data_IF_914736084265
#
_entry.id   IF_914736084265
#
_cell.length_a   1.000
_cell.length_b   1.000
_cell.length_c   1.000
_cell.angle_alpha   90.00
_cell.angle_beta   90.00
_cell.angle_gamma   90.00
#
_symmetry.space_group_name_H-M   'P 1'
#
loop_
_entity.id
_entity.type
_entity.pdbx_description
1 polymer ?
#
# COMPACT_ATOMS: atom_id res chain seq x y z
N UNK A 1 -23.32 6.94 -69.17
CA UNK A 1 -21.83 7.01 -68.90
C UNK A 1 -21.94 6.26 -67.39
N UNK A 2 -21.14 5.72 -66.71
CA UNK A 2 -20.71 5.35 -65.54
C UNK A 2 -21.38 6.16 -64.63
N UNK A 3 -22.31 5.33 -63.27
CA UNK A 3 -22.69 5.93 -62.31
C UNK A 3 -21.26 6.63 -60.99
N UNK A 4 -21.92 7.56 -60.96
CA UNK A 4 -20.46 8.17 -59.94
C UNK A 4 -21.11 8.17 -58.17
N UNK A 5 -20.70 8.16 -57.54
CA UNK A 5 -21.05 7.90 -55.89
C UNK A 5 -20.17 8.74 -54.89
N UNK A 6 -20.88 8.88 -53.76
CA UNK A 6 -20.42 9.84 -52.81
C UNK A 6 -18.96 9.16 -52.30
N UNK A 7 -18.47 9.66 -51.26
CA UNK A 7 -17.70 8.26 -50.48
C UNK A 7 -18.46 7.80 -49.26
N UNK A 8 -19.69 7.95 -49.09
CA UNK A 8 -20.60 7.50 -48.44
C UNK A 8 -21.34 6.40 -49.11
N UNK A 9 -21.34 6.08 -50.53
CA UNK A 9 -21.55 5.13 -51.65
C UNK A 9 -23.04 6.08 -52.27
N UNK A 10 -23.55 6.74 -51.77
CA UNK A 10 -24.72 7.39 -52.27
C UNK A 10 -25.06 7.90 -54.03
N UNK A 11 -25.41 7.32 -54.46
CA UNK A 11 -25.70 7.52 -56.24
C UNK A 11 -25.43 9.26 -56.87
N UNK A 12 -25.05 9.56 -57.25
CA UNK A 12 -25.03 10.80 -57.04
C UNK A 12 -25.77 10.71 -58.91
N UNK A 13 -26.43 11.98 -59.13
CA UNK A 13 -27.03 12.02 -60.36
C UNK A 13 -25.98 12.46 -61.90
N UNK A 14 -26.48 11.95 -62.98
CA UNK A 14 -25.55 12.15 -64.40
C UNK A 14 -25.67 13.42 -64.89
N UNK A 15 -24.61 13.68 -65.12
CA UNK A 15 -24.72 15.37 -66.09
C UNK A 15 -25.62 15.30 -66.83
N UNK A 16 -26.67 16.61 -66.91
CA UNK A 16 -27.49 16.51 -68.06
C UNK A 16 -28.79 15.65 -67.83
N UNK A 17 -28.64 14.89 -66.87
CA UNK A 17 -29.87 14.21 -66.25
C UNK A 17 -31.12 14.51 -65.44
N UNK A 18 -31.04 15.76 -65.82
CA UNK A 18 -32.03 16.65 -64.78
C UNK A 18 -31.92 17.95 -65.41
N UNK A 19 -33.41 18.71 -65.49
CA UNK A 19 -33.25 19.95 -65.96
C UNK A 19 -32.58 20.93 -65.24
N UNK A 20 -32.44 21.82 -65.71
CA UNK A 20 -31.83 23.11 -64.80
C UNK A 20 -30.40 22.23 -63.51
N UNK A 21 -29.88 23.35 -62.67
CA UNK A 21 -28.81 23.28 -62.11
C UNK A 21 -29.61 22.42 -60.47
N UNK A 22 -31.12 21.80 -60.54
CA UNK A 22 -30.83 20.85 -59.60
C UNK A 22 -30.32 19.57 -59.34
N UNK A 23 -29.51 19.07 -60.21
CA UNK A 23 -29.05 17.79 -60.22
C UNK A 23 -27.74 18.18 -59.45
N UNK A 24 -26.95 19.84 -60.13
CA UNK A 24 -25.69 19.71 -59.41
C UNK A 24 -25.56 20.62 -58.28
N UNK A 25 -26.86 20.89 -57.65
CA UNK A 25 -27.34 21.08 -56.27
C UNK A 25 -27.50 20.05 -55.77
N UNK A 26 -27.94 19.09 -55.85
CA UNK A 26 -28.43 17.89 -55.03
C UNK A 26 -27.23 17.00 -54.85
N UNK A 27 -26.31 17.00 -55.69
CA UNK A 27 -24.60 16.44 -55.92
C UNK A 27 -23.68 17.16 -54.64
N UNK A 28 -24.00 18.54 -55.01
CA UNK A 28 -23.02 19.22 -53.32
C UNK A 28 -23.92 19.02 -52.28
N UNK A 29 -25.41 18.82 -51.73
CA UNK A 29 -25.80 18.60 -51.04
C UNK A 29 -25.04 16.98 -50.31
N UNK A 30 -25.17 16.23 -51.67
CA UNK A 30 -24.53 14.73 -50.92
C UNK A 30 -23.45 15.21 -50.81
N UNK A 31 -22.61 15.47 -51.12
CA UNK A 31 -20.88 16.44 -50.91
C UNK A 31 -20.78 16.65 -49.53
N UNK A 32 -21.75 17.85 -49.03
CA UNK A 32 -22.01 18.40 -47.99
C UNK A 32 -22.24 17.79 -46.51
N UNK A 33 -23.39 16.21 -47.05
CA UNK A 33 -23.36 15.17 -45.94
C UNK A 33 -21.94 14.56 -46.18
N UNK A 34 -21.46 13.82 -46.83
CA UNK A 34 -20.15 13.13 -46.82
C UNK A 34 -19.33 14.25 -45.74
N UNK A 35 -18.80 15.20 -46.57
CA UNK A 35 -17.87 16.35 -45.41
C UNK A 35 -18.78 15.87 -43.80
N UNK A 36 -19.85 16.40 -43.34
CA UNK A 36 -20.27 16.59 -42.05
C UNK A 36 -20.58 15.09 -41.30
N UNK A 37 -20.07 14.09 -42.47
CA UNK A 37 -20.58 12.48 -41.33
C UNK A 37 -19.45 11.77 -41.51
N UNK A 38 -18.18 11.77 -42.87
CA UNK A 38 -17.33 10.95 -43.26
C UNK A 38 -15.78 11.68 -43.29
N UNK A 39 -15.98 12.77 -44.25
CA UNK A 39 -14.57 13.07 -44.20
C UNK A 39 -13.81 13.60 -42.91
N UNK A 40 -12.50 14.24 -43.47
CA UNK A 40 -11.53 14.16 -42.82
C UNK A 40 -10.81 15.79 -43.21
N UNK A 41 -11.39 16.63 -42.43
CA UNK A 41 -10.31 18.09 -42.83
C UNK A 41 -8.70 17.81 -41.99
N UNK A 42 -7.84 18.42 -42.64
CA UNK A 42 -7.13 18.64 -41.99
C UNK A 42 -6.03 19.62 -41.61
N UNK A 43 -6.29 20.51 -40.41
CA UNK A 43 -5.73 21.63 -40.10
C UNK A 43 -4.07 21.90 -39.97
N UNK A 44 -3.39 22.28 -40.61
CA UNK A 44 -1.82 22.80 -40.57
C UNK A 44 -1.09 23.70 -40.21
N UNK A 45 -1.52 23.85 -39.21
CA UNK A 45 -1.10 25.00 -38.24
C UNK A 45 -0.05 24.50 -36.92
N UNK A 46 0.87 26.33 -37.08
CA UNK A 46 1.41 26.35 -35.59
C UNK A 46 1.07 27.53 -34.71
N UNK A 47 -0.24 27.96 -35.01
CA UNK A 47 -0.67 29.10 -34.34
C UNK A 47 -0.76 28.05 -33.07
N UNK A 48 -1.05 29.12 -31.81
CA UNK A 48 -1.67 28.90 -30.67
C UNK A 48 -3.01 28.69 -30.01
N UNK A 49 -3.53 29.94 -30.92
CA UNK A 49 -4.69 30.11 -31.16
C UNK A 49 -4.72 30.19 -32.53
N UNK A 50 -6.10 29.19 -32.58
CA UNK A 50 -7.27 29.08 -33.76
C UNK A 50 -8.55 28.96 -33.87
N UNK A 51 -9.09 29.41 -35.01
CA UNK A 51 -10.66 29.13 -34.67
C UNK A 51 -11.11 28.80 -36.30
N UNK A 52 -12.42 27.86 -35.87
CA UNK A 52 -12.78 27.14 -37.01
C UNK A 52 -14.28 28.18 -37.05
N UNK A 53 -14.14 28.89 -38.42
CA UNK A 53 -15.44 29.14 -38.58
C UNK A 53 -16.52 28.63 -38.88
N UNK A 54 -17.96 29.50 -39.21
CA UNK A 54 -19.63 29.22 -39.35
C UNK A 54 -19.51 29.02 -40.70
N UNK A 55 -19.72 27.60 -41.22
CA UNK A 55 -20.15 28.05 -42.63
C UNK A 55 -21.12 29.13 -42.98
N UNK A 56 -20.69 29.77 -44.31
CA UNK A 56 -21.23 30.49 -44.70
C UNK A 56 -22.34 30.25 -45.70
N UNK A 57 -21.97 29.69 -46.52
CA UNK A 57 -23.01 28.81 -47.83
C UNK A 57 -23.37 27.37 -47.81
N UNK A 58 -24.18 27.11 -48.86
CA UNK A 58 -24.35 26.00 -49.41
C UNK A 58 -23.29 25.33 -50.39
N UNK A 59 -21.80 25.50 -50.57
CA UNK A 59 -20.92 24.88 -51.24
C UNK A 59 -20.23 24.07 -50.45
N UNK A 60 -19.90 22.77 -51.30
CA UNK A 60 -19.02 21.87 -50.41
C UNK A 60 -17.67 22.33 -50.41
N UNK A 61 -16.46 21.75 -49.88
CA UNK A 61 -15.32 22.34 -49.21
C UNK A 61 -14.96 22.79 -47.98
N UNK A 62 -16.16 22.88 -47.34
CA UNK A 62 -15.89 24.33 -46.32
C UNK A 62 -15.73 23.41 -44.99
N UNK A 63 -14.64 23.99 -45.03
CA UNK A 63 -13.34 23.82 -43.90
C UNK A 63 -13.74 23.18 -42.08
N UNK A 64 -15.20 23.38 -41.97
CA UNK A 64 -15.94 23.79 -40.79
C UNK A 64 -16.93 22.92 -40.76
N UNK A 65 -17.28 22.01 -41.88
CA UNK A 65 -18.58 21.65 -42.04
C UNK A 65 -18.13 19.56 -41.36
N UNK A 66 -16.82 19.43 -42.07
CA UNK A 66 -16.30 18.46 -41.98
C UNK A 66 -16.42 17.62 -39.99
N UNK A 67 -16.69 16.39 -40.50
CA UNK A 67 -16.70 15.23 -39.10
C UNK A 67 -15.50 14.99 -38.56
N UNK A 68 -14.30 15.16 -38.71
CA UNK A 68 -13.08 14.63 -38.38
C UNK A 68 -12.35 15.94 -38.21
N UNK A 69 -11.97 16.63 -37.37
CA UNK A 69 -10.59 17.91 -37.35
C UNK A 69 -9.15 16.65 -37.31
N UNK A 70 -8.40 17.06 -38.25
CA UNK A 70 -6.79 16.45 -37.82
C UNK A 70 -5.99 18.11 -37.74
N UNK A 71 -5.10 17.77 -36.27
CA UNK A 71 -4.51 18.89 -36.49
C UNK A 71 -2.92 18.44 -36.99
N UNK A 72 -2.45 19.10 -37.33
CA UNK A 72 -0.43 18.62 -37.77
C UNK A 72 -0.23 19.96 -37.92
N UNK A 73 1.28 19.92 -37.47
CA UNK A 73 2.18 21.02 -37.23
C UNK A 73 2.97 20.83 -35.60
N UNK A 74 4.04 22.13 -35.45
CA UNK A 74 4.55 22.08 -34.93
C UNK A 74 4.17 23.81 -33.74
N UNK A 75 3.23 23.63 -32.91
CA UNK A 75 2.96 24.77 -32.38
C UNK A 75 3.75 24.69 -30.59
N UNK A 76 4.54 26.38 -31.15
CA UNK A 76 5.12 26.14 -29.61
C UNK A 76 4.61 26.30 -27.80
N UNK A 77 3.45 25.73 -28.34
CA UNK A 77 2.76 26.32 -26.49
C UNK A 77 1.50 24.69 -26.85
N UNK A 78 0.86 25.12 -25.76
CA UNK A 78 -1.01 24.87 -25.69
C UNK A 78 -1.71 25.45 -27.38
N UNK A 79 -2.48 24.93 -27.39
CA UNK A 79 -3.43 25.60 -28.43
C UNK A 79 -4.73 25.79 -28.19
N UNK A 80 -5.19 26.88 -28.17
CA UNK A 80 -6.67 27.59 -27.87
C UNK A 80 -7.29 26.99 -29.33
N UNK A 81 -8.62 25.96 -29.56
CA UNK A 81 -9.17 26.58 -30.57
C UNK A 81 -10.92 27.22 -30.70
N UNK A 82 -11.37 27.87 -31.38
CA UNK A 82 -12.85 28.40 -30.98
C UNK A 82 -13.38 27.55 -31.75
N UNK A 83 -14.53 27.33 -31.41
CA UNK A 83 -15.35 26.66 -32.60
C UNK A 83 -16.65 27.73 -32.55
N UNK A 84 -17.29 27.41 -33.21
CA UNK A 84 -18.49 28.88 -33.84
C UNK A 84 -19.37 28.92 -33.30
N UNK A 85 -20.02 29.77 -32.77
CA UNK A 85 -21.38 30.11 -31.87
C UNK A 85 -22.57 29.75 -32.49
N UNK A 86 -22.41 28.78 -33.74
CA UNK A 86 -23.82 28.56 -34.28
C UNK A 86 -23.94 27.42 -34.74
N UNK A 87 -23.06 26.24 -34.52
CA UNK A 87 -22.95 24.93 -35.05
C UNK A 87 -23.38 24.07 -33.69
N UNK A 88 -24.00 22.99 -34.24
CA UNK A 88 -24.34 22.20 -33.20
C UNK A 88 -23.82 20.32 -33.53
N UNK A 89 -22.86 20.26 -33.08
CA UNK A 89 -21.93 19.19 -33.88
C UNK A 89 -21.33 18.20 -32.82
N UNK A 90 -21.30 16.75 -33.07
CA UNK A 90 -20.26 15.98 -32.52
C UNK A 90 -19.39 15.81 -33.87
N UNK A 91 -17.32 16.09 -33.10
CA UNK A 91 -16.67 16.44 -33.50
C UNK A 91 -16.05 15.21 -33.38
N UNK A 92 -15.48 14.55 -34.35
CA UNK A 92 -14.33 13.50 -33.80
C UNK A 92 -12.81 14.74 -34.15
N UNK A 93 -12.06 14.20 -33.10
CA UNK A 93 -10.47 15.63 -33.01
C UNK A 93 -9.51 13.94 -33.37
N UNK A 94 -8.28 14.47 -34.17
CA UNK A 94 -7.16 13.97 -34.11
C UNK A 94 -5.58 14.70 -33.98
N UNK A 95 -5.35 15.04 -32.47
CA UNK A 95 -4.61 16.11 -32.54
C UNK A 95 -3.60 15.12 -32.40
N UNK A 96 -2.42 15.88 -34.09
CA UNK A 96 -1.25 15.41 -34.06
C UNK A 96 0.08 16.23 -33.67
N UNK A 97 -0.67 17.27 -32.85
CA UNK A 97 0.63 17.93 -32.25
C UNK A 97 0.87 17.51 -31.21
N UNK A 98 2.24 17.91 -30.46
CA UNK A 98 2.87 17.23 -29.42
C UNK A 98 2.34 18.21 -28.16
N UNK A 99 1.43 19.25 -28.49
CA UNK A 99 0.87 19.80 -27.91
C UNK A 99 -0.17 19.61 -27.29
N UNK A 100 -1.11 20.02 -26.23
CA UNK A 100 -2.33 19.82 -25.90
C UNK A 100 -3.27 20.49 -26.90
N UNK A 101 -4.82 20.21 -27.51
CA UNK A 101 -5.56 21.37 -28.04
C UNK A 101 -6.78 21.89 -27.13
N UNK A 102 -7.01 23.03 -26.85
CA UNK A 102 -8.33 22.97 -25.77
C UNK A 102 -9.00 23.88 -26.41
N UNK A 103 -10.24 23.14 -26.70
CA UNK A 103 -11.91 23.52 -27.35
C UNK A 103 -12.35 24.29 -26.61
N UNK A 104 -13.30 25.69 -27.27
CA UNK A 104 -14.11 26.29 -26.16
C UNK A 104 -15.08 27.15 -27.89
N UNK A 105 -16.50 27.58 -27.24
CA UNK A 105 -16.90 27.78 -28.49
C UNK A 105 -17.80 29.33 -27.59
N UNK A 106 -17.46 30.27 -28.73
CA UNK A 106 -17.78 31.52 -28.01
C UNK A 106 -17.07 32.04 -26.72
N UNK A 107 -17.74 33.62 -26.07
CA UNK A 107 -16.83 34.20 -25.14
C UNK A 107 -17.40 33.62 -23.53
N UNK A 108 -18.00 32.32 -23.47
CA UNK A 108 -18.02 31.74 -21.92
C UNK A 108 -19.05 31.00 -22.06
N UNK A 109 -18.61 29.49 -21.76
CA UNK A 109 -19.14 29.01 -20.49
C UNK A 109 -17.88 27.42 -20.65
N UNK A 110 -18.00 26.60 -21.17
CA UNK A 110 -16.93 25.49 -21.19
C UNK A 110 -16.05 25.23 -22.35
N UNK A 111 -14.80 24.74 -21.73
CA UNK A 111 -14.02 24.14 -22.35
C UNK A 111 -13.39 22.99 -22.59
N UNK A 112 -12.98 22.08 -23.60
CA UNK A 112 -12.79 20.41 -23.30
C UNK A 112 -11.11 20.34 -23.98
N UNK A 113 -10.66 19.74 -23.38
CA UNK A 113 -8.79 19.04 -23.51
C UNK A 113 -9.05 17.94 -24.78
N UNK A 114 -8.17 17.81 -25.93
CA UNK A 114 -8.04 17.05 -26.17
C UNK A 114 -6.30 17.34 -26.15
N UNK A 115 -5.76 15.43 -25.52
CA UNK A 115 -4.65 15.80 -25.35
C UNK A 115 -2.85 15.35 -26.60
N UNK A 116 -2.51 16.10 -26.08
CA UNK A 116 -0.75 16.16 -27.41
C UNK A 116 -0.85 14.20 -27.78
N UNK A 117 -1.09 14.33 -28.93
CA UNK A 117 -0.49 12.91 -29.75
C UNK A 117 -2.02 11.97 -29.59
N UNK A 118 -3.22 12.54 -29.23
CA UNK A 118 -4.08 11.97 -28.94
C UNK A 118 -5.61 11.94 -30.04
N UNK A 119 -6.71 11.58 -29.85
CA UNK A 119 -7.70 11.64 -30.44
C UNK A 119 -8.92 11.51 -29.11
N UNK A 120 -9.95 12.12 -29.50
CA UNK A 120 -10.94 12.33 -28.64
C UNK A 120 -12.11 13.19 -29.75
N UNK A 121 -13.30 12.58 -28.93
CA UNK A 121 -14.91 12.88 -29.40
C UNK A 121 -15.58 14.06 -28.67
N UNK A 122 -15.73 15.48 -29.32
CA UNK A 122 -15.95 16.45 -27.99
C UNK A 122 -17.56 16.37 -29.19
N UNK A 123 -18.79 17.55 -28.44
CA UNK A 123 -19.82 17.97 -28.76
C UNK A 123 -19.53 19.48 -28.14
N UNK A 124 -19.90 20.11 -29.66
CA UNK A 124 -20.65 21.33 -29.46
C UNK A 124 -21.75 21.84 -29.65
N UNK A 125 -22.76 22.83 -28.24
CA UNK A 125 -24.13 22.80 -28.41
C UNK A 125 -24.23 24.35 -29.49
N UNK A 126 -23.04 24.93 -30.14
CA UNK A 126 -23.44 25.89 -31.02
C UNK A 126 -23.67 27.10 -30.52
N UNK A 127 -23.58 27.53 -28.80
CA UNK A 127 -23.75 28.50 -28.59
C UNK A 127 -22.48 29.09 -27.73
N UNK A 128 -22.43 27.95 -26.20
CA UNK A 128 -21.55 28.69 -25.71
C UNK A 128 -20.57 27.44 -24.49
N UNK A 129 -20.95 26.35 -25.18
CA UNK A 129 -20.30 25.02 -24.34
C UNK A 129 -19.69 23.81 -25.78
N UNK A 130 -19.20 23.41 -24.99
CA UNK A 130 -18.28 22.58 -25.53
C UNK A 130 -17.83 20.91 -24.55
N UNK A 131 -18.36 19.89 -24.88
CA UNK A 131 -18.51 18.84 -23.81
C UNK A 131 -17.44 17.71 -24.75
N UNK A 132 -16.49 17.23 -23.83
CA UNK A 132 -15.73 15.77 -23.72
C UNK A 132 -16.64 14.52 -23.88
N UNK A 133 -17.23 14.26 -25.03
CA UNK A 133 -17.47 12.44 -25.30
C UNK A 133 -17.11 11.33 -24.94
N UNK A 134 -15.61 11.64 -25.21
CA UNK A 134 -14.83 10.20 -25.00
C UNK A 134 -13.21 10.77 -24.71
N UNK A 135 -13.13 10.48 -23.40
CA UNK A 135 -11.92 10.52 -22.83
C UNK A 135 -10.88 9.64 -23.48
N UNK A 136 -10.32 9.82 -24.45
CA UNK A 136 -9.32 8.89 -25.43
C UNK A 136 -7.62 8.96 -25.26
N UNK A 137 -7.44 8.64 -24.06
CA UNK A 137 -6.05 7.52 -24.84
C UNK A 137 -5.81 6.05 -24.33
N UNK A 138 -4.63 5.36 -24.50
CA UNK A 138 -4.62 4.42 -24.10
C UNK A 138 -4.06 3.90 -22.93
N UNK A 139 -5.48 3.12 -21.89
CA UNK A 139 -4.75 2.87 -21.02
C UNK A 139 -5.18 3.47 -19.95
N UNK A 140 -6.09 4.76 -19.54
CA UNK A 140 -6.40 5.48 -18.19
C UNK A 140 -8.10 5.80 -18.84
N UNK A 141 -8.79 5.83 -17.36
CA UNK A 141 -9.70 6.47 -17.20
C UNK A 141 -9.64 7.37 -16.56
N UNK A 142 -9.55 8.93 -17.27
CA UNK A 142 -9.33 10.13 -16.45
C UNK A 142 -11.18 11.17 -16.26
N UNK A 143 -11.03 11.50 -14.80
CA UNK A 143 -11.92 12.21 -15.33
C UNK A 143 -10.99 14.07 -14.36
N UNK A 144 -11.73 15.08 -15.16
CA UNK A 144 -10.71 16.39 -15.01
C UNK A 144 -9.47 16.66 -15.42
N UNK A 145 -8.78 15.63 -16.00
CA UNK A 145 -7.51 15.63 -16.67
C UNK A 145 -6.61 15.72 -15.55
N UNK A 146 -7.27 14.96 -14.56
CA UNK A 146 -6.22 14.51 -14.07
C UNK A 146 -6.06 12.41 -13.68
N UNK A 147 -4.96 12.16 -14.18
CA UNK A 147 -4.48 10.42 -14.01
C UNK A 147 -4.74 10.18 -13.12
N UNK A 148 -6.50 9.78 -12.70
CA UNK A 148 -6.63 8.85 -10.72
C UNK A 148 -7.58 8.42 -11.56
N UNK A 149 -7.67 7.20 -10.58
CA UNK A 149 -9.01 6.40 -11.00
C UNK A 149 -9.78 7.49 -9.50
N UNK A 150 -10.59 7.72 -10.43
CA UNK A 150 -11.77 8.45 -10.09
C UNK A 150 -12.49 7.95 -8.90
N UNK A 151 -13.44 9.13 -8.54
CA UNK A 151 -13.89 8.59 -7.10
C UNK A 151 -14.81 7.96 -7.46
N UNK A 152 -14.71 6.56 -7.36
CA UNK A 152 -15.51 5.48 -7.78
C UNK A 152 -16.52 4.47 -6.48
N UNK A 153 -17.84 5.42 -6.11
CA UNK A 153 -18.46 5.45 -5.76
C UNK A 153 -18.81 3.91 -5.18
N UNK A 154 -18.99 3.26 -6.07
CA UNK A 154 -19.22 1.82 -6.38
C UNK A 154 -17.96 0.68 -5.86
N UNK A 155 -16.83 0.84 -5.17
CA UNK A 155 -15.77 0.25 -5.57
C UNK A 155 -14.94 0.26 -6.94
N UNK A 156 -13.95 -0.90 -6.56
CA UNK A 156 -12.68 -0.95 -7.86
C UNK A 156 -12.59 -2.75 -7.74
N UNK A 157 -13.13 -2.76 -8.77
CA UNK A 157 -12.75 -4.51 -8.97
C UNK A 157 -12.12 -4.70 -10.26
N UNK A 158 -10.76 -5.13 -8.97
CA UNK A 158 -9.55 -5.51 -10.47
C UNK A 158 -9.44 -6.75 -10.38
N UNK A 159 -9.15 -7.18 -11.73
CA UNK A 159 -8.82 -9.03 -11.73
C UNK A 159 -7.87 -9.49 -12.13
N UNK A 160 -6.58 -8.12 -12.32
CA UNK A 160 -5.40 -8.11 -12.30
C UNK A 160 -4.99 -8.04 -11.10
N UNK A 161 -3.64 -7.04 -11.58
CA UNK A 161 -2.59 -7.22 -9.80
C UNK A 161 -2.31 -5.60 -9.86
N UNK A 162 -3.04 -4.84 -8.88
CA UNK A 162 -3.14 -3.41 -8.53
C UNK A 162 -1.59 -2.90 -8.40
N UNK A 163 -0.81 -2.04 -9.16
CA UNK A 163 0.16 -1.54 -8.03
C UNK A 163 0.00 -0.42 -7.91
N UNK A 164 0.05 -0.10 -6.71
CA UNK A 164 0.13 1.53 -5.49
C UNK A 164 1.45 2.02 -5.35
N UNK A 165 1.56 2.71 -6.11
CA UNK A 165 3.33 3.88 -5.83
C UNK A 165 3.31 4.73 -4.56
N UNK A 166 1.85 4.43 -4.00
CA UNK A 166 1.78 5.64 -2.39
C UNK A 166 0.85 4.91 -1.31
N UNK A 167 -0.09 5.41 -0.96
CA UNK A 167 -0.46 4.78 0.27
C UNK A 167 -1.84 3.97 -0.12
N UNK A 168 -2.42 2.91 0.33
CA UNK A 168 -3.63 2.28 0.47
C UNK A 168 -4.37 3.06 1.84
N UNK A 169 -5.48 3.81 1.39
CA UNK A 169 -5.97 4.66 2.80
C UNK A 169 -7.31 3.99 2.54
N UNK A 170 -8.09 2.62 3.39
CA UNK A 170 -9.31 2.41 4.05
C UNK A 170 -9.73 3.19 5.28
N UNK A 171 -11.00 3.39 4.95
CA UNK A 171 -11.36 3.49 6.56
C UNK A 171 -12.37 2.83 6.77
N UNK A 172 -12.17 1.45 6.09
CA UNK A 172 -12.91 0.13 6.78
C UNK A 172 -11.71 -1.15 6.95
N UNK A 173 -12.28 -1.97 6.59
CA UNK A 173 -11.30 -3.14 6.25
C UNK A 173 -11.26 -3.56 5.49
N UNK A 174 -9.72 -3.96 5.37
CA UNK A 174 -8.71 -4.57 3.83
C UNK A 174 -9.17 -5.62 4.16
N UNK A 175 -9.99 -6.51 3.21
CA UNK A 175 -10.24 -8.39 3.21
C UNK A 175 -9.20 -8.77 2.44
N UNK A 176 -7.87 -8.97 2.43
CA UNK A 176 -6.96 -9.40 1.62
C UNK A 176 -7.08 -10.97 1.78
N UNK A 177 -7.15 -11.96 0.93
CA UNK A 177 -6.42 -13.35 0.85
C UNK A 177 -4.89 -13.51 1.53
N UNK A 178 -4.34 -13.10 1.35
CA UNK A 178 -2.67 -13.38 1.69
C UNK A 178 -2.26 -12.02 1.03
N UNK A 179 -1.94 -11.42 2.43
CA UNK A 179 -0.97 -10.03 2.74
C UNK A 179 0.54 -10.51 2.53
N UNK A 180 1.37 -9.95 2.04
CA UNK A 180 3.18 -9.90 2.55
C UNK A 180 3.49 -8.28 2.58
N UNK A 181 4.25 -8.40 3.91
CA UNK A 181 4.21 -6.71 4.05
C UNK A 181 6.19 -7.20 4.49
N UNK A 182 6.93 -6.59 3.63
CA UNK A 182 8.05 -6.04 3.49
C UNK A 182 8.53 -4.97 4.40
N UNK A 183 7.91 -4.18 4.66
CA UNK A 183 8.25 -3.07 6.01
C UNK A 183 7.81 -3.37 7.00
N UNK A 184 7.69 -2.21 7.92
CA UNK A 184 7.54 -1.90 8.78
C UNK A 184 5.86 -2.22 9.26
N UNK A 185 4.91 -2.21 10.77
CA UNK A 185 3.69 -2.29 10.03
C UNK A 185 3.37 -1.62 11.89
N UNK A 186 2.69 -0.67 11.72
CA UNK A 186 2.35 -0.30 12.99
C UNK A 186 0.80 -0.26 13.25
N UNK A 187 0.70 -1.44 14.28
CA UNK A 187 -0.69 -1.57 14.74
C UNK A 187 -1.27 -0.76 16.23
N UNK A 188 -1.98 -0.14 15.78
CA UNK A 188 -2.21 1.26 17.02
C UNK A 188 -3.62 0.32 17.30
N UNK A 189 -4.20 -0.31 17.11
CA UNK A 189 -5.08 -1.56 18.25
C UNK A 189 -4.77 -2.73 18.64
N UNK A 190 -5.49 -3.64 18.48
CA UNK A 190 -5.43 -5.04 19.09
C UNK A 190 -5.08 -5.53 17.55
N UNK A 191 -4.27 -6.70 18.06
CA UNK A 191 -3.40 -7.47 17.06
C UNK A 191 -4.10 -9.04 17.19
N UNK A 192 -4.72 -9.42 16.96
CA UNK A 192 -5.20 -10.72 16.92
C UNK A 192 -4.65 -11.73 16.03
N UNK A 193 -4.16 -12.88 16.21
CA UNK A 193 -3.62 -14.07 15.49
C UNK A 193 -4.48 -15.11 15.68
N UNK A 194 -5.74 -15.21 14.82
CA UNK A 194 -6.22 -16.62 15.84
C UNK A 194 -7.08 -16.41 16.92
N UNK A 195 -6.45 -17.04 18.10
CA UNK A 195 -6.74 -16.94 19.32
C UNK A 195 -6.03 -16.74 20.20
N UNK A 196 -5.23 -15.87 19.51
CA UNK A 196 -4.20 -14.69 20.48
C UNK A 196 -4.62 -13.53 20.16
N UNK A 197 -4.70 -12.83 20.97
CA UNK A 197 -4.76 -11.25 21.22
C UNK A 197 -3.44 -11.05 21.77
N UNK A 198 -2.77 -9.99 20.64
CA UNK A 198 -1.65 -9.03 21.23
C UNK A 198 -2.03 -7.51 21.17
N UNK A 199 -1.93 -6.84 22.84
CA UNK A 199 -2.73 -5.65 22.92
C UNK A 199 -1.65 -5.05 23.54
N UNK A 200 -0.91 -4.24 23.93
CA UNK A 200 -0.57 -3.38 24.51
C UNK A 200 1.26 -4.21 24.85
N UNK A 201 1.05 -4.67 26.19
CA UNK A 201 2.57 -5.43 26.73
C UNK A 201 1.92 -6.62 27.04
N UNK A 202 0.64 -6.96 26.52
CA UNK A 202 -0.07 -8.64 26.77
C UNK A 202 0.23 -9.59 25.79
N UNK A 203 0.26 -10.74 25.72
CA UNK A 203 0.03 -11.74 24.70
C UNK A 203 -1.25 -12.58 25.01
N UNK A 204 -2.03 -12.98 24.96
CA UNK A 204 -3.09 -13.30 25.97
C UNK A 204 -3.92 -14.20 24.83
N UNK A 205 -4.44 -15.33 25.53
CA UNK A 205 -5.11 -16.40 24.33
C UNK A 205 -6.24 -15.83 24.84
N UNK A 206 -7.13 -15.92 23.69
CA UNK A 206 -8.78 -15.82 24.23
C UNK A 206 -9.82 -16.93 24.33
N UNK A 207 -9.44 -17.79 24.08
CA UNK A 207 -10.12 -19.22 24.99
C UNK A 207 -10.31 -19.40 26.36
N UNK A 208 -10.78 -19.56 26.82
CA UNK A 208 -11.28 -19.26 28.39
C UNK A 208 -10.52 -20.66 28.79
N UNK A 209 -9.23 -20.34 29.86
CA UNK A 209 -8.35 -21.72 30.08
C UNK A 209 -7.19 -21.52 29.61
N UNK A 210 -7.58 -20.90 27.98
CA UNK A 210 -6.37 -21.81 26.80
C UNK A 210 -5.18 -21.18 27.25
N UNK A 211 -4.08 -21.81 26.88
CA UNK A 211 -2.85 -22.09 27.21
C UNK A 211 -2.24 -20.88 25.60
N UNK A 212 -1.22 -20.26 25.88
CA UNK A 212 0.30 -19.63 25.75
C UNK A 212 1.16 -20.45 24.74
N UNK A 213 1.17 -21.08 23.87
CA UNK A 213 2.21 -21.61 24.05
C UNK A 213 3.60 -21.07 23.07
N UNK A 214 4.76 -20.99 23.86
CA UNK A 214 5.80 -20.41 22.93
C UNK A 214 6.71 -21.59 22.61
N UNK A 215 6.93 -21.70 21.23
CA UNK A 215 7.44 -22.98 20.88
C UNK A 215 8.40 -22.83 19.72
N UNK A 216 9.75 -22.61 19.57
CA UNK A 216 11.05 -22.84 19.03
C UNK A 216 10.74 -23.25 17.47
N UNK A 217 10.76 -22.85 16.28
CA UNK A 217 11.21 -24.05 15.11
C UNK A 217 12.68 -25.00 14.99
N UNK A 218 12.72 -25.87 14.46
CA UNK A 218 13.90 -26.51 14.50
C UNK A 218 14.72 -26.37 16.02
N UNK A 219 15.73 -25.75 15.70
CA UNK A 219 16.95 -26.11 17.27
C UNK A 219 17.10 -24.98 17.85
N UNK A 220 16.26 -24.01 17.59
CA UNK A 220 15.57 -22.34 18.32
C UNK A 220 15.43 -22.86 19.55
N UNK A 221 15.70 -21.55 20.43
CA UNK A 221 15.53 -21.51 21.68
C UNK A 221 13.94 -19.80 22.16
N UNK A 222 13.58 -20.40 22.97
CA UNK A 222 12.43 -18.80 23.70
C UNK A 222 13.69 -18.45 24.50
N UNK A 223 14.18 -17.10 23.85
CA UNK A 223 15.02 -16.01 24.25
C UNK A 223 14.06 -15.34 24.83
N UNK A 224 14.03 -15.48 26.25
CA UNK A 224 13.40 -14.54 27.36
C UNK A 224 14.65 -13.45 27.53
N UNK A 225 14.47 -12.42 26.93
CA UNK A 225 16.01 -11.73 26.83
C UNK A 225 15.89 -11.24 28.45
N UNK A 226 17.18 -11.33 28.91
CA UNK A 226 16.99 -9.85 30.03
C UNK A 226 16.56 -10.65 31.75
N UNK A 227 16.05 -11.85 31.63
CA UNK A 227 16.18 -12.90 32.76
C UNK A 227 14.54 -13.82 32.23
N UNK A 228 14.89 -14.53 33.18
CA UNK A 228 13.94 -16.31 32.95
C UNK A 228 13.08 -16.02 34.70
N UNK A 229 12.08 -15.69 34.42
CA UNK A 229 11.40 -16.37 35.47
C UNK A 229 11.20 -17.68 35.73
N UNK A 230 10.40 -18.28 37.40
CA UNK A 230 10.47 -19.75 37.64
C UNK A 230 8.68 -19.62 37.52
N UNK A 231 8.53 -20.97 36.65
CA UNK A 231 7.38 -21.25 36.11
C UNK A 231 6.12 -22.27 37.18
N UNK A 232 6.73 -22.75 38.11
CA UNK A 232 6.38 -23.62 38.66
C UNK A 232 5.58 -22.63 40.01
N UNK A 233 3.72 -23.03 40.61
CA UNK A 233 3.81 -22.68 41.80
C UNK A 233 4.83 -22.20 42.86
N UNK A 234 6.35 -23.21 42.58
CA UNK A 234 6.70 -23.40 43.76
C UNK A 234 6.02 -24.70 44.88
N UNK A 235 6.62 -25.26 46.08
CA UNK A 235 5.93 -25.78 46.73
C UNK A 235 5.50 -24.64 48.09
N UNK A 236 4.40 -24.79 49.04
CA UNK A 236 4.22 -24.18 49.75
C UNK A 236 5.45 -23.43 50.69
N UNK A 237 5.80 -22.12 50.44
CA UNK A 237 7.13 -21.97 50.98
C UNK A 237 8.63 -21.87 50.64
N UNK A 238 8.19 -21.79 49.45
CA UNK A 238 10.08 -21.88 48.25
C UNK A 238 9.68 -20.04 47.43
N UNK A 239 11.36 -20.14 47.56
CA UNK A 239 11.55 -18.80 46.65
C UNK A 239 12.10 -18.83 45.65
N UNK A 240 12.32 -17.57 44.80
CA UNK A 240 12.76 -17.60 43.13
C UNK A 240 13.94 -17.11 43.45
N UNK A 241 15.09 -18.12 42.71
CA UNK A 241 16.54 -17.24 42.89
C UNK A 241 17.32 -16.83 41.56
N UNK A 242 17.71 -15.81 41.29
CA UNK A 242 18.84 -15.77 40.47
C UNK A 242 19.70 -15.88 40.84
N UNK A 243 21.08 -16.87 40.20
CA UNK A 243 22.56 -16.61 40.20
C UNK A 243 23.09 -15.84 39.63
N UNK A 244 22.10 -14.52 39.62
CA UNK A 244 23.28 -13.34 39.32
C UNK A 244 23.33 -13.17 37.96
N UNK A 245 22.99 -14.23 36.81
CA UNK A 245 23.24 -13.62 35.36
C UNK A 245 21.80 -14.44 34.69
N UNK A 246 20.87 -13.74 34.84
CA UNK A 246 20.05 -14.23 33.92
C UNK A 246 18.70 -14.88 34.67
N UNK A 247 19.39 -15.67 35.58
CA UNK A 247 18.57 -16.91 35.88
C UNK A 247 17.33 -16.49 36.66
N UNK A 248 16.24 -17.48 36.99
CA UNK A 248 15.67 -17.28 38.28
C UNK A 248 14.90 -18.75 38.90
N UNK A 249 14.97 -19.36 39.79
CA UNK A 249 14.72 -20.56 40.58
C UNK A 249 14.09 -20.77 41.69
N UNK A 250 13.09 -22.02 42.11
CA UNK A 250 12.49 -22.18 42.98
C UNK A 250 13.55 -23.18 44.06
N UNK A 251 13.93 -22.39 45.32
CA UNK A 251 14.84 -22.18 46.22
C UNK A 251 14.11 -22.63 47.54
N UNK A 252 14.21 -23.57 48.81
CA UNK A 252 13.61 -23.37 49.52
C UNK A 252 13.97 -22.46 50.77
N UNK A 253 12.90 -21.86 51.60
CA UNK A 253 13.08 -20.65 51.99
C UNK A 253 13.90 -21.97 53.54
N UNK A 254 14.91 -21.13 53.53
CA UNK A 254 16.34 -22.18 54.11
C UNK A 254 15.93 -21.57 56.10
N UNK A 255 15.84 -23.25 56.78
CA UNK A 255 16.48 -22.78 58.09
C UNK A 255 17.74 -24.12 58.08
N UNK A 256 18.03 -24.69 57.55
CA UNK A 256 19.81 -25.25 57.32
C UNK A 256 20.71 -24.43 56.72
N UNK A 257 21.71 -24.11 57.06
CA UNK A 257 23.31 -23.91 56.31
C UNK A 257 23.36 -25.05 55.53
N UNK A 258 23.54 -25.35 54.29
CA UNK A 258 23.68 -25.85 53.17
C UNK A 258 25.19 -26.95 54.06
N UNK A 259 25.47 -28.57 53.59
CA UNK A 259 26.52 -29.19 54.16
C UNK A 259 27.30 -28.92 54.45
N UNK A 260 27.80 -27.44 54.02
CA UNK A 260 28.77 -26.59 55.12
C UNK A 260 28.40 -25.18 55.34
N UNK A 261 28.72 -24.94 55.99
CA UNK A 261 29.06 -23.55 56.37
C UNK A 261 30.19 -23.34 56.66
N UNK A 262 30.32 -22.54 55.01
CA UNK A 262 32.34 -22.06 54.89
C UNK A 262 32.59 -20.60 54.63
N UNK A 263 32.60 -20.57 56.05
CA UNK A 263 33.44 -19.04 56.27
C UNK A 263 34.31 -18.15 55.40
N UNK A 264 33.63 -18.62 54.38
CA UNK A 264 34.85 -17.70 53.21
C UNK A 264 34.71 -16.22 52.67
N UNK A 265 35.48 -15.42 53.84
CA UNK A 265 36.55 -14.99 52.90
C UNK A 265 37.19 -15.58 51.85
N UNK A 266 37.48 -15.02 50.80
CA UNK A 266 38.03 -15.98 49.76
C UNK A 266 39.65 -16.25 50.19
N UNK A 267 40.29 -17.03 50.27
CA UNK A 267 41.03 -18.11 51.35
C UNK A 267 41.19 -18.51 52.49
N UNK A 268 39.87 -18.50 53.11
CA UNK A 268 39.73 -19.35 54.47
C UNK A 268 40.08 -20.66 54.09
N UNK A 269 41.33 -21.54 54.58
CA UNK A 269 40.77 -22.80 54.55
C UNK A 269 39.72 -23.85 56.44
N UNK A 270 39.30 -22.85 56.42
CA UNK A 270 38.22 -23.31 57.42
C UNK A 270 36.62 -23.68 57.39
N UNK A 271 36.89 -24.79 57.32
CA UNK A 271 35.14 -25.30 57.14
C UNK A 271 34.30 -25.74 58.29
N UNK A 272 32.70 -25.70 58.47
CA UNK A 272 32.07 -25.93 59.54
C UNK A 272 31.31 -26.74 58.55
N UNK A 273 31.34 -28.39 58.85
CA UNK A 273 30.29 -28.82 57.88
C UNK A 273 29.73 -30.15 59.03
N UNK A 274 28.75 -31.17 58.53
CA UNK A 274 27.92 -32.36 58.89
C UNK A 274 28.49 -33.31 58.24
N UNK A 275 29.46 -34.37 59.31
CA UNK A 275 29.52 -35.81 58.70
C UNK A 275 28.70 -36.52 58.65
N UNK A 276 28.92 -37.85 57.78
CA UNK A 276 28.33 -38.84 57.92
C UNK A 276 27.69 -39.34 59.27
N UNK A 277 28.18 -39.39 60.45
CA UNK A 277 27.65 -39.69 61.58
C UNK A 277 27.04 -38.58 62.33
N UNK A 278 26.60 -37.47 61.64
CA UNK A 278 25.79 -36.12 62.62
C UNK A 278 26.63 -35.20 63.33
N UNK A 279 28.44 -35.65 63.32
CA UNK A 279 28.99 -34.70 63.91
C UNK A 279 29.54 -33.08 63.73
N UNK A 280 28.79 -32.31 64.28
CA UNK A 280 29.73 -30.88 63.54
C UNK A 280 31.13 -30.67 63.49
N UNK A 281 32.04 -30.85 62.32
CA UNK A 281 33.46 -31.04 62.31
C UNK A 281 33.49 -29.54 61.96
N UNK A 282 34.81 -29.04 62.74
CA UNK A 282 35.74 -27.98 62.13
C UNK A 282 36.65 -28.53 61.49
N UNK A 283 37.25 -27.88 60.51
CA UNK A 283 38.27 -28.29 59.17
C UNK A 283 39.10 -26.98 59.28
N UNK A 284 40.30 -27.40 59.25
CA UNK A 284 41.73 -26.30 58.73
C UNK A 284 42.15 -27.06 57.43
N UNK A 285 42.28 -26.53 56.20
CA UNK A 285 42.84 -26.99 55.27
C UNK A 285 42.59 -28.01 54.73
N UNK A 286 41.22 -28.44 54.75
CA UNK A 286 40.67 -30.02 54.55
C UNK A 286 41.06 -30.89 55.18
N UNK A 287 41.40 -30.70 56.35
CA UNK A 287 42.17 -31.86 57.22
C UNK A 287 40.83 -31.62 58.99
N UNK A 288 40.06 -31.96 58.99
CA UNK A 288 39.42 -32.25 60.13
C UNK A 288 40.33 -31.78 61.48
N UNK A 289 40.06 -30.72 62.29
CA UNK A 289 40.82 -30.62 63.73
C UNK A 289 39.90 -30.55 64.96
N UNK A 290 38.79 -30.32 64.93
CA UNK A 290 37.76 -30.59 66.28
C UNK A 290 37.04 -31.06 65.39
N UNK A 291 35.73 -32.05 66.41
CA UNK A 291 34.27 -32.20 66.19
C UNK A 291 33.70 -32.18 67.56
N UNK A 292 32.44 -31.86 67.22
CA UNK A 292 31.48 -32.06 68.60
C UNK A 292 30.66 -33.19 68.05
N UNK A 293 30.79 -34.66 68.78
CA UNK A 293 29.88 -35.56 68.72
C UNK A 293 28.25 -35.21 68.74
N UNK A 294 27.23 -36.21 68.30
CA UNK A 294 26.09 -35.99 68.51
C UNK A 294 25.62 -36.23 70.28
N UNK A 295 26.69 -36.64 70.77
CA UNK A 295 26.81 -37.08 72.65
C UNK A 295 27.49 -36.02 72.99
N UNK A 296 27.93 -34.96 72.49
CA UNK A 296 28.57 -33.38 72.95
C UNK A 296 29.45 -33.89 73.12
N UNK A 297 30.94 -34.86 72.42
CA UNK A 297 31.93 -35.31 72.84
C UNK A 297 32.93 -34.19 71.98
N UNK A 298 33.81 -33.84 72.43
CA UNK A 298 34.61 -33.09 71.65
C UNK A 298 35.84 -33.69 71.58
N UNK A 299 36.38 -34.04 70.18
CA UNK A 299 37.64 -34.51 69.37
C UNK A 299 38.29 -33.86 68.77
N UNK A 300 39.89 -32.91 69.20
CA UNK A 300 40.56 -32.46 68.53
C UNK A 300 41.38 -33.70 68.46
N UNK A 301 42.03 -33.04 67.18
CA UNK A 301 43.62 -33.81 66.64
C UNK A 301 44.77 -33.66 67.28
N UNK A 302 45.10 -32.33 68.25
CA UNK A 302 45.63 -32.00 68.72
C UNK A 302 45.47 -31.33 70.22
N UNK A 303 46.22 -31.22 71.24
CA UNK A 303 45.84 -30.65 72.51
C UNK A 303 44.80 -29.39 73.06
N UNK A 304 43.93 -29.65 73.09
CA UNK A 304 43.33 -28.77 73.71
C UNK A 304 43.22 -28.35 74.66
N UNK A 305 43.32 -26.83 74.65
CA UNK A 305 43.71 -25.44 75.52
C UNK A 305 42.16 -25.34 75.82
N UNK A 306 41.93 -25.80 76.90
CA UNK A 306 40.89 -25.57 78.18
C UNK A 306 40.72 -24.83 78.83
N UNK A 307 40.64 -23.54 78.81
CA UNK A 307 40.84 -22.79 80.06
C UNK A 307 39.28 -22.58 80.87
N UNK A 308 39.44 -22.94 82.41
CA UNK A 308 38.58 -23.06 83.03
C UNK A 308 39.31 -21.76 84.30
N UNK A 309 37.96 -20.92 84.53
CA UNK A 309 38.37 -20.07 85.55
C UNK A 309 37.11 -21.16 86.73
N UNK A 310 37.15 -21.30 87.82
CA UNK A 310 36.18 -21.42 89.36
C UNK A 310 35.74 -20.27 89.03
#
# INVERSE_FOLDING_TARGET
MPSTYTNLGIEKQGSGENANSWGDITNTNFDIIDEAMAEIYTISSSATSQTVSAPTDGTSGQEERYATYRYTGSPSGAVTVTLPSSVKKIINIINGYSQNITFQVGNGATTTTVFANSSGIIHTDGVNSVYSLSEGSANQLRHNGVTKAEAVSGGVDVTGILNVSSNIVGSGTLAAGNTTITGTTDITGDLDVDNININGNSITSTDTNGNINLTPNGTGSVVIDGLSFPQADGTANQVLTTNGSGQISFANASSSLGASLSLVNAGSAWTITVDSSNNLVFSYGGTGVAKIATNGHITSVDNVTAFGTI
#
